data_IF_505641325241
#
_entry.id   IF_505641325241
#
_cell.length_a   1.000
_cell.length_b   1.000
_cell.length_c   1.000
_cell.angle_alpha   90.00
_cell.angle_beta   90.00
_cell.angle_gamma   90.00
#
_symmetry.space_group_name_H-M   'P 1'
#
loop_
_entity.id
_entity.type
_entity.pdbx_description
1 polymer ?
#
# COMPACT_ATOMS: atom_id res chain seq x y z
N UNK A 1 4.52 4.32 1.28
CA UNK A 1 3.01 3.66 0.90
C UNK A 1 3.87 2.20 0.58
N UNK A 2 4.39 1.96 -0.23
CA UNK A 2 4.76 1.07 -0.58
C UNK A 2 5.32 0.05 0.42
N UNK A 3 6.79 0.53 1.20
CA UNK A 3 7.11 -0.09 2.14
C UNK A 3 6.08 -0.09 3.32
N UNK A 4 5.31 0.63 3.72
CA UNK A 4 4.20 0.52 4.83
C UNK A 4 3.26 -0.74 4.27
N UNK A 5 3.14 -1.11 3.17
CA UNK A 5 1.89 -2.03 2.62
C UNK A 5 3.10 -3.63 2.87
N UNK A 6 3.79 -3.57 2.47
CA UNK A 6 5.11 -4.44 2.52
C UNK A 6 5.23 -5.35 3.90
N UNK A 7 5.29 -3.69 5.03
CA UNK A 7 5.62 -4.08 6.53
C UNK A 7 4.33 -5.38 6.56
N UNK A 8 3.28 -5.03 6.74
CA UNK A 8 2.33 -5.87 6.90
C UNK A 8 2.33 -6.95 6.77
N UNK A 9 2.47 -7.44 5.16
CA UNK A 9 2.32 -8.58 4.77
C UNK A 9 3.89 -9.41 4.98
N UNK A 10 4.99 -8.50 5.54
CA UNK A 10 6.24 -8.96 5.88
C UNK A 10 5.65 -9.86 7.16
N UNK A 11 5.05 -8.81 8.32
CA UNK A 11 5.04 -9.53 9.73
C UNK A 11 4.16 -10.32 10.08
N UNK A 12 3.13 -10.56 8.79
CA UNK A 12 2.18 -11.54 8.48
C UNK A 12 3.05 -12.97 7.99
N UNK A 13 3.74 -12.98 6.98
CA UNK A 13 4.42 -13.83 6.51
C UNK A 13 5.43 -14.31 7.49
N UNK A 14 5.82 -13.76 8.32
CA UNK A 14 6.88 -13.88 9.05
C UNK A 14 6.07 -14.06 10.77
N UNK A 15 6.97 -15.06 11.56
CA UNK A 15 6.44 -15.14 12.94
C UNK A 15 7.00 -14.15 13.80
N UNK A 16 6.76 -13.06 13.56
CA UNK A 16 6.85 -11.70 14.21
C UNK A 16 6.42 -11.31 16.00
N UNK A 17 6.94 -11.63 16.20
CA UNK A 17 6.55 -11.56 18.15
C UNK A 17 5.71 -10.62 18.30
N UNK A 18 5.41 -9.60 17.71
CA UNK A 18 4.00 -9.16 17.19
C UNK A 18 3.02 -9.30 16.69
N UNK A 19 3.11 -10.51 16.11
CA UNK A 19 2.00 -10.78 14.90
C UNK A 19 1.98 -9.21 13.86
N UNK A 20 0.27 -10.22 13.16
CA UNK A 20 -0.45 -8.40 13.14
C UNK A 20 -2.01 -8.48 13.33
N UNK A 21 -2.09 -7.97 14.12
CA UNK A 21 -3.70 -7.36 15.11
C UNK A 21 -4.35 -7.32 14.10
N UNK A 22 -5.81 -8.05 14.48
CA UNK A 22 -6.63 -7.67 13.33
C UNK A 22 -7.05 -8.15 12.32
N UNK A 23 -5.49 -9.67 11.29
CA UNK A 23 -6.12 -10.06 10.13
C UNK A 23 -6.76 -11.54 10.85
N UNK A 24 -7.54 -11.98 10.65
CA UNK A 24 -8.09 -13.57 11.03
C UNK A 24 -6.76 -14.62 10.52
N UNK A 25 -6.83 -15.67 11.31
CA UNK A 25 -5.79 -16.62 11.31
C UNK A 25 -5.98 -17.71 9.79
N UNK A 26 -6.70 -17.60 9.54
CA UNK A 26 -6.92 -18.23 7.91
C UNK A 26 -6.89 -17.70 6.59
N UNK A 27 -6.75 -16.03 7.19
CA UNK A 27 -6.32 -14.90 6.20
C UNK A 27 -4.87 -15.24 6.24
N UNK A 28 -4.14 -15.01 7.55
CA UNK A 28 -2.51 -15.36 7.61
C UNK A 28 -1.94 -16.20 7.05
N UNK A 29 -2.76 -17.26 7.27
CA UNK A 29 -2.12 -18.64 7.00
C UNK A 29 -2.15 -18.38 4.85
N UNK A 30 -3.10 -18.32 4.45
CA UNK A 30 -3.17 -17.65 3.10
C UNK A 30 -2.23 -17.06 2.85
N UNK A 31 -1.87 -15.47 3.41
CA UNK A 31 -0.65 -14.56 3.11
C UNK A 31 0.77 -15.37 3.14
N UNK A 32 0.97 -16.05 4.21
CA UNK A 32 1.78 -16.83 4.22
C UNK A 32 2.37 -17.63 3.64
N UNK A 33 1.69 -18.22 2.38
CA UNK A 33 1.80 -19.22 1.55
C UNK A 33 1.61 -18.61 -0.04
N UNK A 34 2.12 -17.46 0.00
CA UNK A 34 2.74 -17.01 -1.47
C UNK A 34 3.76 -16.38 -1.39
N UNK A 35 4.18 -16.52 -2.59
CA UNK A 35 5.44 -16.15 -3.76
C UNK A 35 4.95 -14.75 -3.89
N UNK A 36 5.96 -13.19 -3.95
CA UNK A 36 5.80 -11.58 -3.94
C UNK A 36 6.46 -11.69 -4.98
N UNK A 37 6.03 -11.16 -5.61
CA UNK A 37 6.48 -9.74 -7.08
C UNK A 37 5.93 -8.66 -6.17
N UNK A 38 6.90 -7.95 -5.40
CA UNK A 38 6.52 -6.92 -4.47
C UNK A 38 5.22 -5.85 -5.02
N UNK A 39 5.23 -4.86 -4.83
CA UNK A 39 4.13 -4.33 -4.86
C UNK A 39 2.89 -4.99 -5.65
N UNK A 40 3.10 -5.26 -6.74
CA UNK A 40 1.74 -5.81 -7.03
C UNK A 40 0.93 -6.80 -6.63
N UNK A 41 1.48 -7.88 -6.08
CA UNK A 41 1.07 -8.94 -5.27
C UNK A 41 0.95 -8.65 -3.80
N UNK A 42 1.42 -7.41 -2.97
CA UNK A 42 0.88 -6.51 -1.82
C UNK A 42 -0.46 -6.33 -2.26
N UNK A 43 -0.73 -5.60 -3.58
CA UNK A 43 -1.80 -5.04 -3.35
C UNK A 43 -2.83 -6.29 -3.99
N UNK A 44 -2.57 -7.50 -4.16
CA UNK A 44 -3.23 -8.66 -4.82
C UNK A 44 -3.43 -9.23 -3.34
N UNK A 45 -2.54 -8.98 -2.06
CA UNK A 45 -2.62 -9.65 -1.06
C UNK A 45 -3.63 -8.65 -0.34
N UNK A 46 -3.90 -7.77 -0.28
CA UNK A 46 -4.81 -6.25 -0.04
C UNK A 46 -5.85 -6.68 0.06
N UNK A 47 -6.28 -6.99 -1.58
CA UNK A 47 -7.64 -7.09 -2.04
C UNK A 47 -8.36 -8.35 -1.83
N UNK A 48 -7.39 -9.54 -1.76
CA UNK A 48 -7.72 -10.90 -1.54
C UNK A 48 -8.32 -10.76 -0.38
N UNK A 49 -7.98 -9.85 0.83
CA UNK A 49 -8.25 -10.27 2.14
C UNK A 49 -9.08 -9.01 2.40
N UNK A 50 -9.81 -7.83 2.17
CA UNK A 50 -10.37 -6.94 1.90
C UNK A 50 -9.63 -5.75 2.59
N UNK A 51 -8.59 -5.86 3.19
CA UNK A 51 -7.75 -5.02 4.08
C UNK A 51 -7.97 -3.43 4.17
N UNK A 52 -8.40 -3.09 2.61
CA UNK A 52 -8.39 -1.68 2.29
C UNK A 52 -10.04 -0.99 1.90
N UNK A 53 -10.92 -2.19 2.25
CA UNK A 53 -12.40 -2.16 1.70
C UNK A 53 -13.03 -0.62 2.43
N UNK A 54 -12.63 -0.20 3.38
CA UNK A 54 -13.22 0.66 4.04
C UNK A 54 -12.48 2.17 3.56
N UNK A 55 -11.43 2.35 2.04
CA UNK A 55 -11.26 3.17 2.05
C UNK A 55 -11.73 3.41 0.35
N UNK A 56 -12.83 2.69 -0.20
CA UNK A 56 -13.94 3.08 -0.72
C UNK A 56 -13.65 1.81 -1.91
N UNK A 57 -14.67 1.60 -3.12
CA UNK A 57 -14.62 0.86 -3.89
C UNK A 57 -13.63 0.64 -5.14
N UNK A 58 -13.11 1.29 -4.88
CA UNK A 58 -11.75 1.92 -6.26
C UNK A 58 -10.11 1.73 -5.80
N UNK A 59 -10.44 1.17 -4.57
CA UNK A 59 -9.00 1.67 -4.17
C UNK A 59 -7.85 0.82 -4.19
N UNK A 60 -8.37 -0.60 -4.60
CA UNK A 60 -7.44 -1.14 -5.41
C UNK A 60 -6.70 -1.17 -7.09
N UNK A 61 -7.87 -0.49 -7.76
CA UNK A 61 -8.01 0.13 -8.79
C UNK A 61 -6.75 1.34 -8.70
N UNK A 62 -7.49 1.99 -7.48
CA UNK A 62 -6.51 3.33 -7.13
C UNK A 62 -5.26 2.79 -7.43
N UNK A 63 -4.81 2.01 -6.54
CA UNK A 63 -3.65 1.59 -6.42
C UNK A 63 -2.69 0.88 -7.25
N UNK A 64 -3.15 0.04 -8.07
CA UNK A 64 -2.89 -0.86 -9.27
C UNK A 64 -2.56 0.92 -10.64
N UNK A 65 -3.14 1.39 -10.38
CA UNK A 65 -2.87 2.64 -11.60
C UNK A 65 -1.96 3.32 -10.44
N UNK A 66 -1.49 3.48 -9.39
CA UNK A 66 -0.29 4.59 -9.04
C UNK A 66 0.71 3.17 -9.32
N UNK A 67 0.30 2.16 -8.92
CA UNK A 67 1.74 0.92 -9.37
C UNK A 67 2.61 1.52 -10.83
N UNK A 68 1.45 1.68 -11.78
CA UNK A 68 1.58 1.70 -13.04
C UNK A 68 2.26 2.79 -13.75
N UNK A 69 1.84 4.18 -13.30
CA UNK A 69 2.40 5.72 -12.54
C UNK A 69 3.76 5.20 -11.88
N UNK A 70 3.95 4.31 -10.97
CA UNK A 70 5.01 4.84 -10.00
C UNK A 70 6.27 4.00 -11.27
N UNK A 71 5.87 3.18 -12.01
CA UNK A 71 6.59 2.07 -12.73
C UNK A 71 7.39 3.14 -13.77
N UNK A 72 6.80 3.99 -14.66
CA UNK A 72 6.96 5.53 -15.83
C UNK A 72 8.05 5.65 -14.92
N UNK A 73 8.63 5.99 -13.86
CA UNK A 73 9.27 7.05 -12.72
C UNK A 73 10.55 6.41 -12.56
N UNK A 74 10.26 4.64 -12.28
CA UNK A 74 11.15 4.17 -11.31
C UNK A 74 11.90 2.75 -11.92
N UNK A 75 11.02 2.48 -13.48
CA UNK A 75 11.45 1.45 -13.81
C UNK A 75 11.04 1.98 -15.39
N UNK A 76 10.86 3.06 -15.87
CA UNK A 76 10.67 3.81 -17.19
C UNK A 76 9.41 2.94 -17.90
N UNK A 77 8.92 2.03 -17.76
CA UNK A 77 7.69 1.84 -18.53
C UNK A 77 6.61 2.91 -18.94
N UNK A 78 6.85 3.06 -20.07
CA UNK A 78 6.60 4.68 -20.90
C UNK A 78 5.08 4.44 -21.06
N UNK A 79 4.44 3.00 -21.41
CA UNK A 79 3.50 2.70 -22.48
C UNK A 79 2.26 2.26 -21.15
N UNK A 80 2.22 2.33 -19.95
CA UNK A 80 1.49 2.02 -18.83
C UNK A 80 1.36 3.24 -17.67
N UNK A 81 0.54 4.10 -17.86
CA UNK A 81 -1.06 3.11 -18.23
C UNK A 81 -1.24 3.92 -19.76
N UNK A 82 -2.50 2.72 -20.49
CA UNK A 82 -2.32 3.55 -21.66
C UNK A 82 -3.13 4.77 -21.66
N UNK A 83 -4.19 5.23 -20.91
CA UNK A 83 -4.66 6.03 -20.65
C UNK A 83 -4.23 7.68 -20.40
N UNK A 84 -2.63 7.79 -20.65
CA UNK A 84 -1.75 8.33 -20.07
C UNK A 84 -1.24 8.82 -20.68
N UNK A 85 -0.67 10.27 -21.33
CA UNK A 85 0.34 10.31 -22.59
C UNK A 85 1.86 9.86 -21.94
N UNK A 86 2.44 9.81 -23.27
CA UNK A 86 3.61 8.91 -22.91
C UNK A 86 4.80 9.86 -22.89
N UNK A 87 4.13 11.26 -23.15
CA UNK A 87 5.13 12.28 -22.40
C UNK A 87 4.79 12.38 -20.66
N UNK A 88 6.17 12.25 -19.91
CA UNK A 88 5.95 12.43 -18.55
C UNK A 88 4.94 14.05 -17.57
N UNK A 89 5.32 15.02 -18.62
CA UNK A 89 5.71 16.33 -18.22
C UNK A 89 3.79 16.34 -18.50
N UNK A 90 3.12 15.38 -19.15
CA UNK A 90 1.61 15.55 -19.55
C UNK A 90 1.10 14.58 -18.64
N UNK A 91 1.99 13.25 -18.08
CA UNK A 91 1.59 12.00 -17.50
C UNK A 91 1.49 12.56 -15.60
N UNK A 92 2.50 13.92 -15.69
CA UNK A 92 2.76 13.97 -13.65
C UNK A 92 2.10 15.94 -13.62
N UNK A 93 1.37 16.00 -14.58
CA UNK A 93 -0.11 17.16 -13.99
C UNK A 93 -0.25 17.30 -12.62
N UNK A 94 -0.03 18.97 -12.36
CA UNK A 94 -0.57 18.85 -10.74
C UNK A 94 -1.84 17.88 -10.27
N UNK A 95 -3.07 17.39 -10.92
CA UNK A 95 -3.68 17.00 -10.72
C UNK A 95 -3.57 15.51 -10.39
N UNK A 96 -2.64 14.94 -11.42
CA UNK A 96 -2.20 13.58 -10.96
C UNK A 96 -1.45 13.21 -9.78
N UNK A 97 -0.66 14.22 -9.59
CA UNK A 97 0.33 14.63 -8.38
C UNK A 97 -0.56 14.62 -7.35
N UNK A 98 -1.75 16.18 -7.27
CA UNK A 98 -2.34 15.60 -5.93
C UNK A 98 -3.02 14.55 -5.42
N UNK A 99 -3.68 14.09 -6.91
CA UNK A 99 -4.47 12.11 -6.49
C UNK A 99 -3.55 11.46 -5.79
N UNK A 100 -2.50 11.09 -6.24
CA UNK A 100 -1.71 10.76 -6.34
C UNK A 100 -0.94 10.34 -4.43
N UNK A 101 -0.57 11.65 -4.22
CA UNK A 101 -0.16 12.20 -3.13
C UNK A 101 -1.58 12.00 -2.06
N UNK A 102 -2.38 12.60 -2.50
CA UNK A 102 -3.64 12.50 -1.30
C UNK A 102 -3.94 10.62 -1.17
N UNK A 103 -3.68 9.55 -2.60
CA UNK A 103 -4.24 8.45 -2.25
C UNK A 103 -2.78 7.31 -1.10
N UNK A 104 -2.10 7.98 -0.99
CA UNK A 104 -0.83 7.81 -0.54
C UNK A 104 -1.20 7.86 1.38
N UNK A 105 -1.61 9.36 1.46
CA UNK A 105 -2.06 9.55 2.65
C UNK A 105 -3.12 8.95 3.00
N UNK A 106 -4.19 8.79 2.30
CA UNK A 106 -5.19 8.12 2.75
C UNK A 106 -4.92 6.47 3.30
N UNK A 107 -4.09 6.42 2.66
CA UNK A 107 -3.74 4.56 2.79
C UNK A 107 -2.36 4.48 4.23
N UNK A 108 -1.63 5.44 4.12
CA UNK A 108 -0.89 5.51 5.61
C UNK A 108 -2.06 5.83 6.94
N UNK A 109 -2.76 7.11 6.64
CA UNK A 109 -3.94 6.94 7.66
C UNK A 109 -4.49 5.71 8.13
N UNK A 110 -5.44 5.05 7.10
CA UNK A 110 -6.20 3.79 7.02
C UNK A 110 -5.13 2.90 8.33
N UNK A 111 -4.42 2.57 7.35
CA UNK A 111 -2.99 1.28 7.86
C UNK A 111 -2.69 1.42 9.59
N UNK A 112 -2.53 3.12 9.86
CA UNK A 112 -1.77 3.61 11.32
C UNK A 112 -3.28 3.43 12.18
N UNK A 113 -4.44 3.70 11.17
CA UNK A 113 -5.74 3.37 12.17
C UNK A 113 -5.98 1.71 12.79
N UNK A 114 -5.57 1.48 11.85
CA UNK A 114 -6.57 -0.21 11.40
C UNK A 114 -5.50 -1.06 12.19
N UNK A 115 -4.32 -0.80 11.51
CA UNK A 115 -3.40 -2.22 11.85
C UNK A 115 -2.43 -1.28 13.02
N UNK A 116 -2.62 -0.39 14.13
CA UNK A 116 -1.47 0.27 14.61
C UNK A 116 -0.54 -1.28 15.30
N UNK A 117 0.47 -1.09 15.67
CA UNK A 117 1.20 -1.90 16.97
C UNK A 117 0.93 -2.01 17.85
N UNK A 118 0.97 -2.38 18.60
CA UNK A 118 0.81 -2.85 19.63
C UNK A 118 1.79 -1.96 20.47
N UNK A 119 0.85 -1.03 21.97
CA UNK A 119 1.36 0.24 22.47
C UNK A 119 2.54 -0.30 23.32
N UNK A 120 2.57 -1.57 23.69
CA UNK A 120 4.02 -1.97 24.42
C UNK A 120 5.54 -2.02 23.36
N UNK A 121 4.86 -1.91 22.34
CA UNK A 121 6.33 -1.88 20.93
C UNK A 121 6.62 -0.43 20.93
N UNK A 122 6.03 0.68 20.85
CA UNK A 122 5.76 2.27 20.68
C UNK A 122 7.32 2.83 21.10
N UNK A 123 8.09 1.47 22.19
CA UNK A 123 9.25 2.36 22.33
C UNK A 123 10.30 1.97 21.19
N UNK A 124 9.98 1.11 20.29
CA UNK A 124 10.56 0.68 18.95
C UNK A 124 10.67 1.65 17.92
N UNK A 125 9.52 1.77 17.85
CA UNK A 125 8.88 3.11 16.45
C UNK A 125 7.63 3.77 16.91
N UNK A 126 7.91 4.79 16.45
CA UNK A 126 6.75 5.96 16.55
C UNK A 126 6.00 5.73 15.66
N UNK A 127 4.59 6.15 15.55
CA UNK A 127 3.47 6.12 14.93
C UNK A 127 4.16 6.92 13.41
N UNK A 128 3.34 6.60 12.21
CA UNK A 128 3.61 7.25 11.47
C UNK A 128 3.00 8.82 11.39
N UNK A 129 3.14 10.13 11.72
CA UNK A 129 2.52 11.02 11.75
C UNK A 129 2.65 11.95 10.28
N UNK A 130 2.04 12.43 9.50
CA UNK A 130 1.76 13.30 8.86
C UNK A 130 2.30 14.71 8.95
N UNK A 131 3.46 15.37 8.80
CA UNK A 131 3.37 16.31 9.14
C UNK A 131 2.10 17.63 8.45
N UNK A 132 1.91 18.44 9.73
CA UNK A 132 0.86 19.66 9.11
C UNK A 132 2.01 20.55 8.14
N UNK A 133 1.00 20.92 7.53
CA UNK A 133 1.37 22.03 5.97
C UNK A 133 1.55 22.80 6.39
#
# INVERSE_FOLDING_TARGET
MEAALDQIIYRAQNYTKEGVPNIPEDVLKKIRDSKIERFNNIIQAMETHRLLDELGANIYKDLHRLRKLRNRIHIQFDDEPEDVDRDDSKAFVDATVKWGLSLCLSVLKHLGEKYPRPPELGVYAQDVSIPAS
#
